data_IF_577257666897
#
_entry.id   IF_577257666897
#
_cell.length_a   1.000
_cell.length_b   1.000
_cell.length_c   1.000
_cell.angle_alpha   90.00
_cell.angle_beta   90.00
_cell.angle_gamma   90.00
#
_symmetry.space_group_name_H-M   'P 1'
#
loop_
_entity.id
_entity.type
_entity.pdbx_description
1 polymer ?
#
# COMPACT_ATOMS: atom_id res chain seq x y z
N UNK A 1 1.75 34.08 2.12
CA UNK A 1 2.54 33.05 0.97
C UNK A 1 1.34 32.01 1.27
N UNK A 2 0.54 31.72 0.65
CA UNK A 2 -0.15 29.95 1.43
C UNK A 2 0.04 28.49 0.50
N UNK A 3 1.06 27.83 1.26
CA UNK A 3 1.37 26.45 1.10
C UNK A 3 0.37 25.74 0.68
N UNK A 4 0.17 25.26 -0.53
CA UNK A 4 -0.78 23.95 -0.44
C UNK A 4 -0.49 22.81 -0.09
N UNK A 5 -0.45 22.55 1.07
CA UNK A 5 0.00 21.05 1.45
C UNK A 5 -0.44 19.83 1.01
N UNK A 6 -0.47 19.11 0.16
CA UNK A 6 -1.45 18.10 -0.59
C UNK A 6 -1.72 17.40 0.53
N UNK A 7 -2.63 16.60 1.01
CA UNK A 7 -3.33 15.89 1.34
C UNK A 7 -2.45 14.07 1.69
N UNK A 8 -1.85 14.14 3.01
CA UNK A 8 -1.06 12.87 3.06
C UNK A 8 -2.39 11.79 3.08
N UNK A 9 -2.05 11.04 2.14
CA UNK A 9 -2.78 9.87 1.92
C UNK A 9 -1.97 8.62 3.16
N UNK A 10 -3.31 8.25 4.46
CA UNK A 10 -3.06 7.80 5.53
C UNK A 10 -2.15 6.05 5.21
N UNK A 11 -0.81 6.20 5.89
CA UNK A 11 -0.41 4.82 5.35
C UNK A 11 -0.86 3.46 6.17
N UNK A 12 -0.76 2.56 5.62
CA UNK A 12 -1.08 1.32 6.39
C UNK A 12 -0.38 0.86 7.72
N UNK A 13 -0.86 1.26 8.66
CA UNK A 13 -0.15 0.45 10.19
C UNK A 13 0.74 -0.93 10.10
N UNK A 14 -0.28 -1.47 9.15
CA UNK A 14 0.44 -3.32 9.46
C UNK A 14 1.72 -3.21 8.80
N UNK A 15 2.00 -2.70 7.61
CA UNK A 15 3.23 -2.80 6.55
C UNK A 15 4.22 -1.81 6.71
N UNK A 16 4.15 -0.73 8.28
CA UNK A 16 4.99 0.18 8.22
C UNK A 16 5.54 0.62 6.90
N UNK A 17 5.44 0.96 5.49
CA UNK A 17 5.59 1.33 4.29
C UNK A 17 6.46 0.23 3.70
N UNK A 18 6.30 -1.15 3.84
CA UNK A 18 6.77 -2.23 2.80
C UNK A 18 4.83 -3.23 2.52
N UNK A 19 4.35 -2.54 1.71
CA UNK A 19 3.14 -3.25 1.56
C UNK A 19 3.13 -4.38 0.60
N UNK A 20 4.31 -4.77 -0.04
CA UNK A 20 4.47 -5.83 -0.99
C UNK A 20 6.33 -6.27 -0.81
N UNK A 21 6.66 -7.48 -0.63
CA UNK A 21 8.19 -7.99 -0.63
C UNK A 21 8.18 -9.09 -1.10
N UNK A 22 9.75 -9.09 -1.40
CA UNK A 22 9.81 -10.05 -1.95
C UNK A 22 10.36 -11.62 -1.59
N UNK A 23 10.07 -12.72 -1.65
CA UNK A 23 10.77 -14.05 -0.33
C UNK A 23 11.14 -14.68 -1.62
N UNK A 24 12.54 -14.95 -0.79
CA UNK A 24 12.90 -16.50 -1.88
C UNK A 24 12.21 -17.06 -1.11
N UNK A 25 11.43 -18.26 -2.01
CA UNK A 25 11.07 -19.75 -1.80
C UNK A 25 12.64 -20.95 -1.81
N UNK A 26 12.48 -21.32 -1.06
CA UNK A 26 13.83 -22.03 -0.95
C UNK A 26 13.80 -22.87 -2.23
N UNK A 27 13.24 -22.54 -3.07
CA UNK A 27 13.00 -23.70 -4.74
C UNK A 27 13.82 -23.02 -5.74
N UNK A 28 14.60 -23.47 -6.17
CA UNK A 28 15.52 -22.96 -7.57
C UNK A 28 14.56 -23.80 -9.06
N UNK A 29 14.76 -22.75 -9.69
CA UNK A 29 14.54 -23.04 -10.92
C UNK A 29 15.42 -24.11 -11.73
N UNK A 30 14.65 -24.69 -12.92
CA UNK A 30 15.69 -25.65 -13.48
C UNK A 30 16.90 -24.90 -14.26
N UNK A 31 16.56 -23.46 -14.29
CA UNK A 31 17.78 -22.62 -15.00
C UNK A 31 19.18 -22.23 -13.75
N UNK A 32 18.74 -22.70 -12.66
CA UNK A 32 19.54 -22.35 -11.15
C UNK A 32 19.15 -21.22 -10.58
N UNK A 33 18.48 -20.73 -11.56
CA UNK A 33 18.19 -18.98 -10.72
C UNK A 33 17.15 -19.53 -9.58
N UNK A 34 16.62 -18.77 -8.31
CA UNK A 34 16.02 -19.02 -6.92
C UNK A 34 14.13 -18.53 -7.46
N UNK A 35 13.46 -19.45 -6.85
CA UNK A 35 12.30 -19.07 -6.96
C UNK A 35 11.75 -18.05 -6.08
N UNK A 36 11.11 -16.97 -6.22
CA UNK A 36 10.84 -15.87 -5.75
C UNK A 36 9.31 -15.64 -5.66
N UNK A 37 8.88 -15.67 -4.30
CA UNK A 37 7.53 -15.11 -4.14
C UNK A 37 7.37 -13.69 -3.94
N UNK A 38 6.31 -12.95 -4.02
CA UNK A 38 5.58 -11.88 -4.16
C UNK A 38 4.88 -12.40 -2.89
N UNK A 39 5.06 -11.33 -1.17
CA UNK A 39 4.01 -11.39 -0.28
C UNK A 39 3.43 -10.07 -0.05
N UNK A 40 2.35 -9.63 -0.18
CA UNK A 40 1.80 -8.49 -0.23
C UNK A 40 1.12 -8.42 1.17
N UNK A 41 1.06 -7.08 2.00
CA UNK A 41 0.24 -6.93 3.16
C UNK A 41 -1.08 -7.95 2.94
N UNK A 42 -1.58 -8.72 4.14
CA UNK A 42 -2.96 -8.64 3.83
C UNK A 42 -4.55 -7.04 4.31
N UNK A 43 -3.61 -6.96 5.00
CA UNK A 43 -4.80 -5.66 5.59
C UNK A 43 -4.72 -4.31 4.70
N UNK A 44 -3.80 -4.04 3.71
CA UNK A 44 -3.93 -3.08 2.54
C UNK A 44 -3.80 -3.64 1.33
N UNK A 45 -4.01 -4.90 0.93
CA UNK A 45 -3.40 -5.73 0.07
C UNK A 45 -2.20 -5.24 -1.17
N UNK A 46 -1.52 -4.65 -0.38
CA UNK A 46 -0.47 -4.10 -1.27
C UNK A 46 -0.35 -2.47 -1.52
N UNK A 47 -1.48 -2.04 -1.35
CA UNK A 47 -1.67 -0.45 -1.29
C UNK A 47 -0.91 0.47 -0.96
N UNK A 48 -0.15 -0.28 0.06
CA UNK A 48 0.72 0.53 1.45
C UNK A 48 -0.24 1.93 2.03
N UNK A 49 -1.84 1.99 1.96
CA UNK A 49 -2.44 2.75 2.04
C UNK A 49 -3.87 2.49 2.76
N UNK A 50 -4.40 2.96 3.57
CA UNK A 50 -5.84 2.46 3.60
C UNK A 50 -6.70 3.67 3.29
N UNK A 51 -7.78 3.14 2.80
CA UNK A 51 -9.12 4.11 1.94
C UNK A 51 -9.83 5.09 2.92
N UNK A 52 -9.38 6.10 2.85
CA UNK A 52 -9.98 7.27 3.82
C UNK A 52 -11.41 7.30 3.14
N UNK A 53 -12.38 6.47 3.75
CA UNK A 53 -13.67 7.42 3.11
C UNK A 53 -13.93 8.73 3.49
N UNK A 54 -13.46 9.78 2.49
CA UNK A 54 -13.86 11.23 2.38
C UNK A 54 -15.32 11.34 2.59
N UNK A 55 -15.75 11.30 3.80
CA UNK A 55 -16.95 12.27 3.64
C UNK A 55 -17.38 12.97 3.19
N UNK A 56 -17.54 13.36 2.04
CA UNK A 56 -17.92 14.63 1.12
C UNK A 56 -19.13 15.53 1.87
N UNK A 57 -18.89 16.26 2.61
CA UNK A 57 -20.32 16.81 2.56
C UNK A 57 -20.67 18.05 1.41
N UNK A 58 -21.73 17.29 1.10
CA UNK A 58 -22.26 18.70 0.16
C UNK A 58 -22.97 19.59 0.40
N UNK A 59 -22.36 20.42 1.05
CA UNK A 59 -23.06 21.63 1.70
C UNK A 59 -23.65 22.80 0.53
N UNK A 60 -24.81 21.84 0.03
CA UNK A 60 -25.52 22.90 -1.00
C UNK A 60 -26.76 23.85 -0.07
N UNK A 61 -26.77 25.23 0.15
CA UNK A 61 -27.54 26.13 0.78
C UNK A 61 -28.59 26.53 0.14
N UNK A 62 -29.56 26.44 0.15
CA UNK A 62 -31.40 27.14 -0.21
C UNK A 62 -30.88 28.79 -0.50
#
# INVERSE_FOLDING_TARGET
MAESTAPRTPRCFNCDGFPVVAVTTGRRHRDGSRETASAACPACRGTGSVAVLARVLVGGRV
#
